data_IF_593829244632
#
_entry.id   IF_593829244632
#
_cell.length_a   1.000
_cell.length_b   1.000
_cell.length_c   1.000
_cell.angle_alpha   90.00
_cell.angle_beta   90.00
_cell.angle_gamma   90.00
#
_symmetry.space_group_name_H-M   'P 1'
#
loop_
_entity.id
_entity.type
_entity.pdbx_description
1 polymer ?
#
# COMPACT_ATOMS: atom_id res chain seq x y z
N UNK A 1 10.55 7.31 -28.88
CA UNK A 1 11.19 7.20 -27.35
C UNK A 1 10.30 6.28 -26.44
N UNK A 2 10.91 5.08 -25.82
CA UNK A 2 10.49 4.38 -24.89
C UNK A 2 9.66 5.24 -23.80
N UNK A 3 8.87 5.21 -23.48
CA UNK A 3 8.11 5.97 -22.57
C UNK A 3 8.38 5.14 -21.29
N UNK A 4 9.16 5.61 -20.46
CA UNK A 4 9.14 5.09 -18.71
C UNK A 4 8.41 5.60 -17.92
N UNK A 5 7.50 4.54 -17.44
CA UNK A 5 6.73 5.11 -16.35
C UNK A 5 7.56 5.30 -15.08
N UNK A 6 7.73 6.58 -14.25
CA UNK A 6 8.61 6.78 -13.02
C UNK A 6 7.66 7.34 -11.84
N UNK A 7 7.66 6.63 -10.58
CA UNK A 7 6.99 7.41 -9.57
C UNK A 7 8.01 7.04 -8.49
N UNK A 8 7.35 7.33 -7.02
CA UNK A 8 8.39 6.95 -6.10
C UNK A 8 7.67 6.26 -5.22
N UNK A 9 8.46 5.49 -5.00
CA UNK A 9 7.52 4.18 -4.03
C UNK A 9 8.87 3.96 -2.27
N UNK A 10 7.71 3.79 -1.48
CA UNK A 10 8.85 3.96 0.00
C UNK A 10 9.92 5.18 0.03
N UNK A 11 9.95 6.27 -0.86
CA UNK A 11 10.83 7.46 -0.89
C UNK A 11 11.81 7.15 -1.56
N UNK A 12 11.98 5.71 -2.55
CA UNK A 12 13.34 5.83 -3.63
C UNK A 12 12.41 5.63 -5.21
N UNK A 13 13.07 6.59 -6.11
CA UNK A 13 12.10 6.95 -7.09
C UNK A 13 12.51 5.83 -8.17
N UNK A 14 11.72 4.63 -8.85
CA UNK A 14 11.64 3.42 -9.81
C UNK A 14 11.45 4.25 -10.63
N UNK A 15 11.08 3.00 -11.95
CA UNK A 15 10.89 3.20 -13.12
C UNK A 15 10.43 1.79 -13.68
N UNK A 16 9.80 1.48 -14.56
CA UNK A 16 9.25 0.57 -15.76
C UNK A 16 8.42 1.08 -17.00
N UNK A 17 9.13 0.23 -17.87
CA UNK A 17 8.52 0.73 -19.65
C UNK A 17 7.27 -0.18 -19.51
N UNK A 18 7.34 -1.08 -18.77
CA UNK A 18 5.89 -2.04 -19.11
C UNK A 18 4.56 -1.45 -18.35
N UNK A 19 3.75 -1.27 -19.31
CA UNK A 19 2.17 -0.90 -18.74
C UNK A 19 1.38 -2.08 -17.69
N UNK A 20 1.48 -2.18 -16.88
CA UNK A 20 0.54 -3.47 -16.09
C UNK A 20 -0.18 -2.84 -14.89
N UNK A 21 -1.18 -3.59 -14.42
CA UNK A 21 -1.36 -3.64 -12.96
C UNK A 21 -0.20 -3.00 -11.68
N UNK A 22 0.05 -2.21 -11.14
CA UNK A 22 0.25 -1.47 -10.01
C UNK A 22 0.72 -2.16 -8.67
N UNK A 23 -0.14 -3.14 -8.35
CA UNK A 23 0.12 -4.29 -7.72
C UNK A 23 0.85 -5.08 -8.74
N UNK A 24 0.82 -5.71 -9.55
CA UNK A 24 1.83 -6.97 -9.88
C UNK A 24 2.99 -5.95 -10.14
N UNK A 25 3.21 -4.96 -10.28
CA UNK A 25 4.78 -4.35 -10.21
C UNK A 25 5.25 -4.32 -9.31
N UNK A 26 4.44 -4.06 -7.97
CA UNK A 26 5.10 -3.89 -6.77
C UNK A 26 5.14 -4.88 -6.15
N UNK A 27 4.17 -5.94 -6.49
CA UNK A 27 4.48 -6.86 -5.82
C UNK A 27 5.60 -8.02 -6.33
N UNK A 28 5.69 -8.50 -7.53
CA UNK A 28 6.45 -9.18 -8.65
C UNK A 28 7.61 -8.59 -8.98
N UNK A 29 7.51 -7.47 -9.11
CA UNK A 29 9.42 -7.00 -9.89
C UNK A 29 9.51 -6.14 -8.71
N UNK A 30 9.26 -5.35 -7.84
CA UNK A 30 9.84 -5.00 -6.65
C UNK A 30 9.82 -5.59 -5.17
N UNK A 31 9.36 -6.53 -5.09
CA UNK A 31 9.06 -7.67 -4.31
C UNK A 31 8.34 -7.27 -3.16
N UNK A 32 7.79 -6.38 -3.24
CA UNK A 32 7.03 -5.28 -2.14
C UNK A 32 5.88 -6.69 -1.29
N UNK A 33 6.08 -8.11 -0.77
CA UNK A 33 5.31 -8.82 -0.83
C UNK A 33 3.95 -8.49 0.19
N UNK A 34 3.85 -7.50 0.86
CA UNK A 34 2.99 -7.06 1.67
C UNK A 34 1.65 -7.03 0.93
N UNK A 35 1.91 -6.42 -0.09
CA UNK A 35 0.81 -5.72 -1.42
C UNK A 35 0.16 -6.86 -1.62
N UNK A 36 -1.05 -7.77 -0.69
CA UNK A 36 -1.65 -8.96 -1.23
C UNK A 36 -2.63 -8.75 -2.60
N UNK A 37 -2.69 -10.12 -3.38
CA UNK A 37 -3.24 -10.31 -4.40
C UNK A 37 -4.33 -11.35 -3.60
N UNK A 38 -5.84 -10.83 -3.23
CA UNK A 38 -6.57 -11.45 -2.60
C UNK A 38 -8.01 -11.71 -3.28
N UNK A 39 -8.05 -10.60 -4.53
CA UNK A 39 -9.48 -10.88 -5.47
C UNK A 39 -8.97 -10.07 -6.82
N UNK A 40 -7.82 -9.13 -6.99
CA UNK A 40 -7.51 -8.82 -8.29
C UNK A 40 -8.32 -7.60 -8.91
N UNK A 41 -9.46 -7.08 -8.34
CA UNK A 41 -10.92 -6.56 -8.75
C UNK A 41 -11.66 -5.44 -8.12
N UNK A 42 -10.35 -4.93 -7.17
CA UNK A 42 -10.77 -4.01 -5.96
C UNK A 42 -12.19 -4.05 -5.18
N UNK A 43 -12.37 -4.99 -4.96
CA UNK A 43 -13.24 -5.89 -3.77
C UNK A 43 -12.37 -6.05 -2.70
N UNK A 44 -11.72 -6.50 -2.03
CA UNK A 44 -11.24 -6.90 -0.97
C UNK A 44 -10.18 -6.15 0.19
N UNK A 45 -9.79 -4.76 -0.83
CA UNK A 45 -8.45 -3.85 -0.29
C UNK A 45 -7.43 -4.81 0.71
N UNK A 46 -7.16 -6.39 0.14
CA UNK A 46 -5.66 -6.44 0.47
C UNK A 46 -4.53 -5.99 0.40
N UNK A 47 -4.56 -5.44 -1.11
CA UNK A 47 -3.65 -4.88 -1.98
C UNK A 47 -3.45 -2.93 -1.53
N UNK A 48 -4.45 -2.52 -0.60
CA UNK A 48 -3.94 -1.15 -0.19
C UNK A 48 -2.50 -0.94 0.20
N UNK A 49 -2.28 0.17 -0.79
CA UNK A 49 -1.05 1.19 -0.75
C UNK A 49 -1.73 2.82 -0.28
N UNK A 50 -0.93 3.35 0.24
CA UNK A 50 -0.84 4.81 -0.05
C UNK A 50 -0.43 5.49 -0.83
N UNK A 51 -1.21 6.16 -1.71
CA UNK A 51 -0.51 7.33 -3.35
C UNK A 51 -1.23 8.44 -2.73
N UNK A 52 -0.54 9.74 -2.89
CA UNK A 52 -0.26 10.74 -2.16
C UNK A 52 -1.02 11.24 -1.50
N UNK A 53 -0.95 10.40 -0.47
CA UNK A 53 -1.75 10.40 1.23
C UNK A 53 -2.54 9.97 1.06
N UNK A 54 -3.76 9.51 -0.03
CA UNK A 54 -4.59 8.56 -0.04
C UNK A 54 -4.44 7.04 0.18
N UNK A 55 -5.29 6.16 0.70
CA UNK A 55 -5.55 5.16 0.40
C UNK A 55 -6.28 4.73 -0.90
N UNK A 56 -5.35 3.70 -1.63
CA UNK A 56 -5.89 2.93 -2.84
C UNK A 56 -5.37 1.89 -3.02
N UNK A 57 -6.52 1.17 -3.56
CA UNK A 57 -6.35 -0.30 -4.06
C UNK A 57 -4.99 -0.41 -5.11
N UNK A 58 -4.45 -1.13 -5.14
CA UNK A 58 -3.25 -0.90 -5.99
C UNK A 58 -3.76 -2.01 -7.09
N UNK A 59 -4.58 -3.10 -7.40
CA UNK A 59 -4.56 -3.69 -8.58
C UNK A 59 -5.29 -2.85 -9.18
N UNK A 60 -6.41 -1.92 -9.43
CA UNK A 60 -7.07 -1.19 -10.06
C UNK A 60 -6.13 0.05 -10.78
N UNK A 61 -4.86 0.27 -10.48
CA UNK A 61 -3.91 1.47 -10.74
C UNK A 61 -3.17 0.37 -12.03
N UNK A 62 -2.31 1.54 -12.48
CA UNK A 62 -1.41 0.96 -13.74
C UNK A 62 -0.37 1.25 -13.20
N UNK A 63 1.18 1.14 -13.65
CA UNK A 63 2.37 1.82 -13.43
C UNK A 63 2.21 3.09 -14.15
N UNK A 64 1.42 3.43 -15.54
CA UNK A 64 1.23 4.46 -16.93
C UNK A 64 0.35 5.27 -15.60
N UNK A 65 -0.54 4.92 -14.86
CA UNK A 65 -1.70 5.83 -13.99
C UNK A 65 -0.64 6.38 -12.59
N UNK A 66 0.16 5.32 -12.52
CA UNK A 66 1.26 6.07 -11.31
C UNK A 66 2.11 7.05 -11.39
N UNK A 67 2.61 7.39 -12.28
CA UNK A 67 3.60 8.16 -13.01
C UNK A 67 3.23 9.67 -12.19
N UNK A 68 4.51 10.08 -11.10
CA UNK A 68 5.02 11.42 -10.44
C UNK A 68 4.31 11.56 -9.63
N UNK A 69 3.60 10.07 -8.60
CA UNK A 69 2.69 9.91 -7.64
C UNK A 69 3.74 9.60 -6.32
N UNK A 70 3.35 9.53 -5.57
CA UNK A 70 4.08 8.80 -4.29
C UNK A 70 3.62 8.20 -3.30
N UNK A 71 4.26 6.43 -3.48
CA UNK A 71 3.05 5.30 -3.17
C UNK A 71 3.92 4.90 -1.57
N UNK A 72 3.20 4.40 -0.78
CA UNK A 72 3.87 4.51 0.57
C UNK A 72 3.41 2.48 0.55
N UNK A 73 3.95 1.51 0.88
CA UNK A 73 3.83 0.16 1.43
C UNK A 73 4.12 0.00 2.55
N UNK A 74 3.19 -0.90 3.47
CA UNK A 74 4.15 -1.69 4.45
C UNK A 74 5.50 -1.64 4.55
N UNK A 75 6.37 -1.99 3.78
CA UNK A 75 7.97 -1.66 3.71
C UNK A 75 8.51 -0.44 4.06
N UNK A 76 7.66 0.68 3.60
CA UNK A 76 7.92 1.72 3.77
C UNK A 76 7.54 2.98 5.25
N UNK A 77 6.74 1.49 6.09
CA UNK A 77 6.77 2.58 7.40
C UNK A 77 7.58 2.71 8.28
N UNK A 78 7.92 3.51 8.87
CA UNK A 78 9.05 3.71 10.15
C UNK A 78 9.15 3.23 11.01
N UNK A 79 9.75 2.32 11.64
CA UNK A 79 10.11 1.12 12.74
C UNK A 79 8.90 1.41 13.27
N UNK A 80 9.14 2.60 14.00
CA UNK A 80 8.18 3.17 15.30
C UNK A 80 6.22 2.65 14.73
N UNK A 81 5.74 3.44 14.16
CA UNK A 81 4.60 2.61 12.90
C UNK A 81 4.82 1.48 13.29
N UNK A 82 5.51 0.62 12.34
CA UNK A 82 5.55 -0.67 12.46
C UNK A 82 5.11 -1.26 14.10
N UNK A 83 6.08 -1.11 14.81
CA UNK A 83 5.84 -1.73 16.47
C UNK A 83 4.36 -1.24 17.11
N UNK A 84 3.70 -0.08 16.38
CA UNK A 84 2.94 0.53 17.59
C UNK A 84 1.77 -0.16 16.78
N UNK A 85 1.36 -0.14 15.15
CA UNK A 85 0.49 -0.93 14.40
C UNK A 85 0.53 -2.88 15.10
N UNK A 86 1.33 -3.18 14.85
CA UNK A 86 1.45 -4.78 15.45
C UNK A 86 1.15 -5.13 17.31
N UNK A 87 1.46 -4.10 17.76
CA UNK A 87 1.29 -4.37 19.28
C UNK A 87 -0.67 -3.38 19.18
N UNK A 88 -0.68 -2.82 18.41
CA UNK A 88 -2.62 -2.48 18.60
C UNK A 88 -3.50 -3.45 17.89
N UNK A 89 -2.72 -4.15 16.76
CA UNK A 89 -3.99 -5.08 16.23
C UNK A 89 -3.41 -6.33 17.15
N UNK A 90 -2.24 -6.67 17.32
CA UNK A 90 -1.95 -7.89 18.11
C UNK A 90 -2.77 -7.84 19.34
N UNK A 91 -2.86 -7.03 20.29
CA UNK A 91 -3.45 -6.93 21.75
C UNK A 91 -4.85 -6.80 21.77
N UNK A 92 -5.40 -5.98 20.32
CA UNK A 92 -7.00 -6.19 20.10
C UNK A 92 -7.18 -7.62 19.42
N UNK A 93 -6.70 -8.57 19.34
CA UNK A 93 -6.98 -9.87 18.44
C UNK A 93 -7.33 -9.46 17.17
N UNK A 94 -7.27 -8.63 16.50
CA UNK A 94 -7.67 -8.16 15.20
C UNK A 94 -6.94 -9.27 14.13
N UNK A 95 -5.65 -9.99 14.45
CA UNK A 95 -4.83 -10.68 13.71
C UNK A 95 -5.36 -12.52 13.77
N UNK A 96 -5.94 -12.72 12.95
CA UNK A 96 -6.23 -14.24 12.71
C UNK A 96 -4.88 -14.88 11.72
N UNK A 97 -5.51 -14.91 10.42
CA UNK A 97 -4.90 -15.62 9.22
C UNK A 97 -3.56 -14.30 8.90
N UNK A 98 -3.73 -13.33 9.14
CA UNK A 98 -3.03 -12.14 8.82
C UNK A 98 -2.92 -11.61 7.69
N UNK A 99 -3.69 -12.49 6.21
CA UNK A 99 -3.71 -12.43 5.28
C UNK A 99 -4.14 -10.26 4.58
N UNK A 100 -5.28 -10.09 5.25
CA UNK A 100 -5.85 -8.78 5.06
C UNK A 100 -4.78 -7.58 6.23
N UNK A 101 -4.57 -8.10 6.65
CA UNK A 101 -3.96 -7.39 8.03
C UNK A 101 -3.06 -5.67 7.31
N UNK A 102 -1.91 -6.46 6.23
CA UNK A 102 -0.89 -4.98 5.40
C UNK A 102 -2.09 -3.64 5.10
N UNK A 103 -3.15 -4.64 4.69
CA UNK A 103 -4.63 -3.89 3.57
C UNK A 103 -4.72 -2.87 4.55
N UNK A 104 -5.28 -3.47 6.05
CA UNK A 104 -6.04 -3.26 7.09
C UNK A 104 -5.07 -1.65 7.75
N UNK A 105 -3.77 -2.29 8.16
CA UNK A 105 -2.91 -0.84 8.76
C UNK A 105 -3.01 0.07 7.84
N UNK A 106 -2.29 -0.15 6.20
CA UNK A 106 -2.25 0.90 5.34
C UNK A 106 -3.57 1.98 5.36
N UNK A 107 -4.71 1.73 5.69
CA UNK A 107 -6.02 2.16 5.71
C UNK A 107 -5.77 2.82 7.11
N UNK A 108 -5.74 2.34 8.57
CA UNK A 108 -5.52 2.57 9.08
C UNK A 108 -4.18 3.95 9.14
N UNK A 109 -3.53 3.80 9.05
CA UNK A 109 -2.38 4.97 8.94
C UNK A 109 -3.00 5.98 7.60
N UNK A 110 -3.38 6.28 6.90
CA UNK A 110 -4.18 6.94 5.45
C UNK A 110 -5.25 7.49 6.20
N UNK A 111 -5.77 7.12 6.93
CA UNK A 111 -6.82 7.55 8.41
C UNK A 111 -6.12 8.77 9.13
N UNK A 112 -5.26 8.16 10.27
CA UNK A 112 -4.73 8.75 11.29
C UNK A 112 -3.87 9.63 10.93
N UNK A 113 -3.01 9.54 9.44
CA UNK A 113 -1.97 10.67 9.12
C UNK A 113 -2.91 12.18 8.78
N UNK A 114 -3.94 11.91 8.40
CA UNK A 114 -5.52 13.05 8.41
C UNK A 114 -6.05 13.27 9.64
N UNK A 115 -6.51 12.60 10.30
CA UNK A 115 -7.04 12.62 11.39
C UNK A 115 -6.63 12.17 12.53
N UNK A 116 -5.93 12.07 13.70
CA UNK A 116 -5.13 11.68 14.36
C UNK A 116 -5.82 11.42 15.49
N UNK A 117 -7.75 11.82 15.48
CA UNK A 117 -8.46 11.28 16.91
C UNK A 117 -9.76 11.03 16.11
N UNK A 118 -10.05 10.13 15.45
CA UNK A 118 -11.04 9.60 14.27
C UNK A 118 -12.19 9.34 15.42
N UNK A 119 -13.76 9.68 15.17
CA UNK A 119 -14.58 8.87 15.71
C UNK A 119 -14.56 7.21 15.11
N UNK A 120 -15.71 6.46 15.92
CA UNK A 120 -16.01 5.20 15.25
C UNK A 120 -16.42 5.48 13.94
N UNK A 121 -17.17 5.97 13.48
CA UNK A 121 -17.97 6.75 11.88
C UNK A 121 -16.43 7.31 11.58
#
# INVERSE_FOLDING_TARGET
>A
MEKTFQFTVNGQLVGTDEKKSLMRYLRDDLLLKSVKDGCSQGACGTCTIIVDGAAVKSCILTTEKAVGKEIVTIEGLSRREKETYVYAFGVNGAVQCGFCIPGMVISAKALLDRNSNPTED
#
